data_IF_307145712130
#
_entry.id   IF_307145712130
#
_cell.length_a   1.000
_cell.length_b   1.000
_cell.length_c   1.000
_cell.angle_alpha   90.00
_cell.angle_beta   90.00
_cell.angle_gamma   90.00
#
_symmetry.space_group_name_H-M   'P 1'
#
loop_
_entity.id
_entity.type
_entity.pdbx_description
1 polymer ?
#
# COMPACT_ATOMS: atom_id res chain seq x y z
N UNK A 1 -7.96 3.47 14.93
CA UNK A 1 -6.78 4.54 14.11
C UNK A 1 -5.54 3.50 13.86
N UNK A 2 -6.16 3.37 12.34
CA UNK A 2 -5.42 2.35 11.53
C UNK A 2 -3.61 3.77 11.43
N UNK A 3 -2.64 2.74 11.37
CA UNK A 3 -1.38 3.30 10.85
C UNK A 3 -0.79 3.48 9.79
N UNK A 4 -1.12 4.43 9.17
CA UNK A 4 -0.79 4.47 7.46
C UNK A 4 0.66 4.89 7.04
N UNK A 5 0.96 4.23 6.06
CA UNK A 5 2.55 4.47 5.76
C UNK A 5 2.75 4.94 4.67
N UNK A 6 3.62 6.27 4.36
CA UNK A 6 3.50 6.56 3.09
C UNK A 6 5.20 5.79 2.46
N UNK A 7 5.56 5.47 1.25
CA UNK A 7 6.51 4.56 0.51
C UNK A 7 6.68 5.58 -1.19
N UNK A 8 8.31 5.78 -1.00
CA UNK A 8 8.47 5.96 -2.53
C UNK A 8 9.76 5.37 -2.96
N UNK A 9 10.29 5.07 -4.20
CA UNK A 9 11.29 4.84 -4.40
C UNK A 9 12.37 5.84 -5.10
N UNK A 10 13.11 6.42 -5.55
CA UNK A 10 13.57 7.12 -6.40
C UNK A 10 13.39 7.32 -7.61
N UNK A 11 12.62 6.20 -8.39
CA UNK A 11 12.33 6.30 -9.86
C UNK A 11 10.35 6.99 -9.85
N UNK A 12 9.80 6.98 -8.46
CA UNK A 12 8.74 7.10 -8.39
C UNK A 12 8.68 9.19 -7.93
N UNK A 13 9.68 9.66 -7.38
CA UNK A 13 9.76 10.90 -7.03
C UNK A 13 10.55 11.33 -8.48
N UNK A 14 10.97 11.20 -9.51
CA UNK A 14 11.03 11.31 -11.04
C UNK A 14 10.06 11.67 -11.57
N UNK A 15 10.62 12.65 -12.68
CA UNK A 15 9.37 12.85 -14.09
C UNK A 15 9.10 11.42 -14.57
N UNK A 16 7.85 11.79 -14.75
CA UNK A 16 7.44 10.09 -15.28
C UNK A 16 7.13 9.01 -14.33
N UNK A 17 7.30 9.16 -12.79
CA UNK A 17 7.34 8.75 -11.53
C UNK A 17 5.74 7.68 -11.28
N UNK A 18 4.82 8.31 -12.52
CA UNK A 18 3.78 8.36 -11.72
C UNK A 18 3.60 6.80 -12.79
N UNK A 19 3.84 6.29 -13.43
CA UNK A 19 3.55 5.01 -14.06
C UNK A 19 4.52 4.07 -13.07
N UNK A 20 5.99 4.42 -12.45
CA UNK A 20 5.98 3.52 -11.23
C UNK A 20 5.19 3.16 -9.84
N UNK A 21 4.48 4.21 -9.95
CA UNK A 21 3.70 3.94 -9.14
C UNK A 21 2.54 3.19 -9.50
N UNK A 22 2.09 3.53 -10.24
CA UNK A 22 0.34 2.40 -11.03
C UNK A 22 1.39 1.22 -10.80
N UNK A 23 2.36 0.72 -11.50
CA UNK A 23 3.27 -0.09 -11.81
C UNK A 23 3.37 -1.13 -10.45
N UNK A 24 3.47 -0.38 -9.57
CA UNK A 24 3.80 -0.64 -8.12
C UNK A 24 2.37 -1.02 -7.08
N UNK A 25 1.14 -0.27 -7.58
CA UNK A 25 0.11 -0.82 -7.39
C UNK A 25 -0.49 -2.44 -7.94
N UNK A 26 -0.63 -1.73 -9.11
CA UNK A 26 -0.66 -3.60 -9.60
C UNK A 26 -0.14 -4.64 -8.85
N UNK A 27 1.49 -4.52 -8.32
CA UNK A 27 1.99 -5.85 -7.85
C UNK A 27 1.61 -5.99 -6.32
N UNK A 28 0.89 -4.80 -6.06
CA UNK A 28 0.32 -5.00 -4.26
C UNK A 28 -0.92 -5.81 -4.64
N UNK A 29 -1.89 -5.57 -5.48
CA UNK A 29 -2.69 -6.11 -6.17
C UNK A 29 -2.86 -7.78 -5.86
N UNK A 30 -1.79 -8.01 -6.61
CA UNK A 30 -1.72 -9.52 -6.83
C UNK A 30 -0.97 -10.08 -5.71
N UNK A 31 -0.66 -9.71 -4.57
CA UNK A 31 0.31 -9.54 -3.45
C UNK A 31 -1.08 -9.52 -2.42
N UNK A 32 -2.20 -9.13 -2.12
CA UNK A 32 -2.94 -8.72 -0.90
C UNK A 32 -3.50 -9.75 -0.53
N UNK A 33 -4.04 -10.80 -0.75
CA UNK A 33 -4.70 -12.03 0.00
C UNK A 33 -3.23 -12.98 0.69
N UNK A 34 -2.22 -12.89 0.23
CA UNK A 34 -0.64 -13.36 0.81
C UNK A 34 -0.30 -11.91 1.79
N UNK A 35 -0.67 -11.09 1.70
CA UNK A 35 0.19 -9.64 2.40
C UNK A 35 -1.05 -9.84 3.82
N UNK A 36 -2.23 -10.07 3.45
CA UNK A 36 -2.82 -9.78 4.77
C UNK A 36 -2.82 -10.63 6.03
N UNK A 37 -1.81 -11.97 5.29
CA UNK A 37 -1.74 -13.04 6.38
C UNK A 37 -0.56 -12.34 7.30
N UNK A 38 -0.04 -11.64 6.88
CA UNK A 38 1.26 -10.80 7.52
C UNK A 38 1.08 -9.52 8.35
N UNK A 39 -0.41 -9.39 8.36
CA UNK A 39 -0.80 -8.18 9.03
C UNK A 39 -1.06 -8.09 10.59
N UNK A 40 -1.27 -9.51 10.92
CA UNK A 40 -0.80 -9.30 12.38
C UNK A 40 -0.18 -10.98 12.42
N UNK A 41 0.27 -10.82 13.83
CA UNK A 41 0.79 -12.02 14.43
C UNK A 41 -0.01 -13.45 14.68
N UNK A 42 -1.75 -13.11 13.90
CA UNK A 42 -2.83 -14.42 13.94
C UNK A 42 -2.58 -14.55 12.59
N UNK A 43 -2.05 -14.41 11.98
CA UNK A 43 -2.66 -15.21 10.43
C UNK A 43 -4.02 -13.77 9.76
N UNK A 44 -3.73 -12.69 9.92
CA UNK A 44 -4.87 -11.56 9.70
C UNK A 44 -6.40 -11.55 10.52
N UNK A 45 -6.28 -12.35 11.27
CA UNK A 45 -7.48 -12.55 11.97
C UNK A 45 -7.87 -11.70 12.82
N UNK A 46 -6.81 -10.81 13.27
CA UNK A 46 -7.52 -9.56 13.81
C UNK A 46 -7.62 -8.35 13.26
N UNK A 47 -7.22 -8.30 11.82
CA UNK A 47 -7.45 -6.92 10.82
C UNK A 47 -8.84 -7.42 10.09
N UNK A 48 -9.52 -8.42 10.04
CA UNK A 48 -10.92 -8.69 9.76
C UNK A 48 -11.78 -7.83 10.55
N UNK A 49 -12.12 -7.47 11.81
CA UNK A 49 -12.81 -6.91 12.76
C UNK A 49 -12.25 -5.34 12.41
N UNK A 50 -11.37 -4.81 11.86
CA UNK A 50 -10.86 -3.21 11.24
C UNK A 50 -11.19 -3.16 9.93
N UNK A 51 -11.12 -4.03 9.05
CA UNK A 51 -10.95 -3.79 8.03
C UNK A 51 -12.06 -4.18 7.01
N UNK A 52 -13.10 -3.20 7.13
CA UNK A 52 -14.88 -4.24 7.18
C UNK A 52 -15.41 -3.39 6.16
N UNK A 53 -14.71 -2.08 5.34
CA UNK A 53 -14.84 -1.46 4.07
C UNK A 53 -15.78 -0.09 5.01
N UNK A 54 -16.10 -0.19 6.56
CA UNK A 54 -16.58 1.20 7.37
C UNK A 54 -15.54 2.14 7.23
N UNK A 55 -16.08 3.09 8.39
CA UNK A 55 -15.16 4.00 8.92
C UNK A 55 -13.62 4.29 8.53
N UNK A 56 -13.97 4.56 7.35
CA UNK A 56 -12.47 5.21 6.56
C UNK A 56 -11.31 3.41 6.28
N UNK A 57 -11.82 2.54 6.17
CA UNK A 57 -10.80 1.66 6.23
C UNK A 57 -11.50 0.70 4.68
N UNK A 58 -10.92 -0.07 3.57
CA UNK A 58 -10.69 -0.69 2.69
C UNK A 58 -11.26 -2.41 3.61
N UNK A 59 -12.44 -2.96 2.86
CA UNK A 59 -12.76 -4.21 3.24
C UNK A 59 -11.51 -4.93 2.89
N UNK A 60 -11.13 -6.34 4.00
CA UNK A 60 -10.11 -7.25 3.59
C UNK A 60 -10.23 -7.95 2.57
N UNK A 61 -11.33 -8.23 1.92
CA UNK A 61 -11.04 -8.92 0.68
C UNK A 61 -10.67 -8.32 -0.77
N UNK A 62 -11.13 -7.04 -0.39
CA UNK A 62 -10.59 -6.38 -1.65
C UNK A 62 -10.02 -5.04 -1.43
N UNK A 63 -9.14 -5.17 -2.71
CA UNK A 63 -7.72 -4.44 -2.88
C UNK A 63 -8.47 -3.59 -3.36
N UNK A 64 -8.35 -2.03 -2.92
CA UNK A 64 -8.78 -0.73 -3.87
C UNK A 64 -8.04 -0.04 -3.70
N UNK A 65 -7.70 1.03 -4.64
CA UNK A 65 -6.75 2.31 -4.68
C UNK A 65 -7.62 3.33 -4.88
N UNK A 66 -6.98 4.68 -4.93
CA UNK A 66 -7.57 5.96 -5.47
C UNK A 66 -7.17 7.09 -5.11
N UNK A 67 -7.16 8.20 -5.67
CA UNK A 67 -6.52 9.26 -5.40
C UNK A 67 -7.43 9.90 -4.53
N UNK A 68 -6.95 10.02 -3.64
CA UNK A 68 -7.61 11.22 -2.09
C UNK A 68 -8.71 10.50 -1.43
N UNK A 69 -8.95 9.31 -1.65
CA UNK A 69 -9.95 8.24 -1.27
C UNK A 69 -9.14 7.43 0.12
N UNK A 70 -10.51 7.93 1.14
CA UNK A 70 -9.55 7.32 2.39
C UNK A 70 -10.09 5.97 2.77
N UNK A 71 -11.06 5.66 2.05
CA UNK A 71 -11.32 4.38 2.43
C UNK A 71 -10.75 3.19 1.33
N UNK A 72 -9.83 3.83 0.23
CA UNK A 72 -9.39 2.71 -0.48
C UNK A 72 -7.70 2.08 0.60
N UNK A 73 -7.99 1.09 0.64
CA UNK A 73 -6.37 0.27 0.67
C UNK A 73 -4.82 0.86 0.27
N UNK A 74 -4.96 1.43 -0.82
CA UNK A 74 -3.89 2.16 -1.03
C UNK A 74 -4.52 3.73 -1.69
N UNK A 75 -3.93 4.87 -0.90
CA UNK A 75 -4.78 6.27 -1.30
C UNK A 75 -3.16 7.07 -2.19
N UNK A 76 -3.56 7.34 -3.49
CA UNK A 76 -2.56 8.29 -4.10
C UNK A 76 -3.36 10.06 -3.43
N UNK A 77 -2.14 10.90 -2.69
CA UNK A 77 -2.58 12.04 -2.86
C UNK A 77 -2.62 12.56 -3.82
N UNK A 78 -3.58 13.83 -3.28
CA UNK A 78 -4.01 14.80 -4.75
C UNK A 78 -2.97 15.49 -5.52
N UNK A 79 -1.68 15.91 -4.78
CA UNK A 79 -1.06 16.39 -5.19
C UNK A 79 0.16 15.67 -6.00
N UNK A 80 0.21 14.38 -5.19
CA UNK A 80 1.09 12.95 -6.40
C UNK A 80 0.66 12.67 -7.46
N UNK A 81 -0.97 13.00 -7.92
CA UNK A 81 -1.70 12.60 -8.67
C UNK A 81 -1.45 14.09 -9.49
N UNK A 82 -1.70 15.22 -9.50
CA UNK A 82 -1.56 16.23 -10.05
C UNK A 82 0.20 16.96 -10.54
N UNK A 83 0.87 16.39 -9.22
CA UNK A 83 2.74 16.30 -10.28
C UNK A 83 3.12 15.03 -11.11
N UNK A 84 2.25 13.82 -11.12
CA UNK A 84 2.78 13.00 -11.72
C UNK A 84 3.89 12.49 -11.26
N UNK A 85 3.96 12.46 -9.96
CA UNK A 85 5.43 12.01 -9.02
C UNK A 85 4.84 11.80 -8.02
N UNK A 86 5.93 11.11 -7.01
CA UNK A 86 6.09 11.38 -5.52
C UNK A 86 5.97 10.44 -4.86
N UNK A 87 4.92 9.79 -4.05
CA UNK A 87 4.84 8.87 -2.76
C UNK A 87 3.15 7.89 -2.74
N UNK A 88 2.90 6.62 -2.22
CA UNK A 88 2.20 6.69 -2.23
C UNK A 88 2.09 6.42 -1.09
N UNK A 89 0.93 6.38 -0.38
CA UNK A 89 0.00 6.52 0.86
C UNK A 89 -0.86 5.20 1.21
N UNK A 90 -0.27 3.89 2.45
CA UNK A 90 -1.40 2.92 2.58
C UNK A 90 -2.01 2.96 3.54
N UNK A 91 -3.34 2.44 3.80
CA UNK A 91 -3.80 2.56 4.95
C UNK A 91 -3.76 0.97 5.93
N UNK A 92 -2.68 0.16 5.34
CA UNK A 92 -2.34 -0.87 6.34
C UNK A 92 -0.76 -0.74 6.53
N UNK A 93 -0.32 -1.13 7.61
CA UNK A 93 0.87 -0.89 8.23
C UNK A 93 1.56 -1.74 7.88
N UNK A 94 1.18 -2.99 7.86
CA UNK A 94 2.43 -4.15 7.86
C UNK A 94 2.70 -5.02 6.82
N UNK A 95 1.84 -4.61 5.31
CA UNK A 95 2.16 -4.70 3.83
C UNK A 95 3.19 -4.17 3.10
N UNK A 96 4.16 -2.91 4.31
CA UNK A 96 5.02 -1.96 4.12
C UNK A 96 6.26 -2.57 5.08
N UNK A 97 6.06 -2.77 6.22
CA UNK A 97 7.04 -3.23 7.18
C UNK A 97 7.76 -4.02 6.28
N UNK A 98 6.78 -5.58 5.83
CA UNK A 98 7.25 -6.61 5.30
C UNK A 98 7.47 -6.80 3.87
N UNK A 99 7.12 -5.69 2.91
CA UNK A 99 7.79 -5.15 1.72
C UNK A 99 8.58 -4.58 1.73
N UNK A 100 8.98 -3.71 2.97
CA UNK A 100 10.73 -2.71 3.21
C UNK A 100 11.89 -4.00 3.77
N UNK A 101 11.27 -5.03 4.99
CA UNK A 101 12.04 -6.21 5.09
C UNK A 101 12.48 -6.69 3.52
N UNK A 102 10.83 -7.25 2.86
CA UNK A 102 11.65 -8.18 1.32
C UNK A 102 12.26 -7.64 0.33
N UNK A 103 11.85 -6.39 0.30
CA UNK A 103 12.60 -5.23 -0.58
C UNK A 103 14.18 -4.61 -0.34
N UNK A 104 14.27 -4.94 0.77
CA UNK A 104 15.78 -4.83 1.87
C UNK A 104 16.45 -6.24 1.17
N UNK A 105 15.76 -7.20 2.00
CA UNK A 105 16.36 -8.80 1.31
C UNK A 105 16.23 -8.76 -0.21
N UNK A 106 15.84 -8.55 -1.28
CA UNK A 106 15.83 -8.94 -2.35
C UNK A 106 16.83 -7.95 -2.95
N UNK A 107 17.21 -6.52 -2.08
CA UNK A 107 18.33 -5.69 -3.03
C UNK A 107 19.34 -5.83 -2.53
N UNK A 108 19.99 -6.63 -1.17
CA UNK A 108 21.07 -6.90 -0.77
C UNK A 108 21.03 -8.55 -1.73
N UNK A 109 20.24 -9.19 -2.84
CA UNK A 109 21.01 -10.31 -3.37
C UNK A 109 20.90 -10.33 -4.87
N UNK A 110 21.38 -8.71 -5.39
CA UNK A 110 21.66 -8.57 -6.91
C UNK A 110 22.47 -7.25 -6.34
#
# INVERSE_FOLDING_TARGET
>A
MGLHTNVSTKRMREDGGYKCIEDSIKKLEKCHKQSIQFYDPRGGLDNVKRLTGQNETSHIDKFTWAVADRGASVRISKLVAQKKKGFLKTADQQLMLILTKLLRVLLVLL
#
